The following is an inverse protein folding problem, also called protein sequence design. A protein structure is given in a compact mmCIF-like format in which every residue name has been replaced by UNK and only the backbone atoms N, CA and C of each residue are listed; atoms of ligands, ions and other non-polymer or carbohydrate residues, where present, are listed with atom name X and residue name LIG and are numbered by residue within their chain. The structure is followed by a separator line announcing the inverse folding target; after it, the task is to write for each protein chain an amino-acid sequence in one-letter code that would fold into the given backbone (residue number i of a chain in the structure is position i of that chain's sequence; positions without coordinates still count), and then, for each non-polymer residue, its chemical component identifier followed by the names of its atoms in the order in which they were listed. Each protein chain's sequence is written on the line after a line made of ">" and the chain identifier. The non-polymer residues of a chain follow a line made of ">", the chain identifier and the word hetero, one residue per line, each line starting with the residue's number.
data_IF_830290090141
#
_entry.id   IF_830290090141
#
_cell.length_a   1.000
_cell.length_b   1.000
_cell.length_c   1.000
_cell.angle_alpha   90.00
_cell.angle_beta   90.00
_cell.angle_gamma   90.00
#
_symmetry.space_group_name_H-M   'P 1'
#
loop_
_entity.id
_entity.type
_entity.pdbx_description
1 polymer ?
#
# COMPACT_ATOMS: atom_id res chain seq x y z
N UNK A 1 8.70 9.43 13.74
CA UNK A 1 8.58 7.93 13.27
C UNK A 1 6.32 7.86 13.50
N UNK A 2 5.86 7.41 12.31
CA UNK A 2 4.30 7.36 12.17
C UNK A 2 3.67 7.12 13.76
N UNK A 3 2.38 7.23 14.10
CA UNK A 3 1.73 6.33 14.92
C UNK A 3 1.31 5.27 14.61
N UNK A 4 0.24 4.50 13.39
CA UNK A 4 0.30 3.85 12.55
C UNK A 4 0.87 3.45 11.36
N UNK A 5 1.26 2.64 10.92
CA UNK A 5 1.44 2.22 9.19
C UNK A 5 0.36 1.09 9.21
N UNK A 6 -0.25 1.77 7.76
CA UNK A 6 -1.05 0.70 7.54
C UNK A 6 -0.72 0.04 6.21
N UNK A 7 -0.84 -0.92 5.93
CA UNK A 7 0.15 -1.71 5.28
C UNK A 7 -1.51 -2.13 4.39
N UNK A 8 -1.51 -1.78 2.95
CA UNK A 8 -2.28 -2.15 2.46
C UNK A 8 -1.61 -3.18 0.96
N UNK A 9 -2.22 -4.63 1.22
CA UNK A 9 -1.36 -5.58 -0.38
C UNK A 9 -2.23 -5.33 -0.92
N UNK A 10 -2.01 -5.28 -2.37
CA UNK A 10 -2.52 -5.53 -3.38
C UNK A 10 -1.94 -6.38 -4.61
N UNK A 11 -2.76 -6.68 -5.91
CA UNK A 11 -2.11 -7.47 -7.21
C UNK A 11 -2.98 -6.94 -8.31
N UNK A 12 -2.24 -5.85 -8.46
CA UNK A 12 -3.04 -5.77 -10.37
C UNK A 12 -4.39 -4.69 -9.82
N UNK A 13 -4.73 -3.82 -8.96
CA UNK A 13 -6.34 -3.41 -8.58
C UNK A 13 -5.98 -2.06 -8.70
N UNK A 14 -5.61 -1.51 -9.32
CA UNK A 14 -5.33 0.45 -9.38
C UNK A 14 -6.84 0.99 -8.66
N UNK A 15 -7.40 0.73 -9.69
CA UNK A 15 -8.93 1.20 -9.15
C UNK A 15 -9.48 0.87 -7.68
N UNK A 16 -8.98 0.03 -6.77
CA UNK A 16 -9.46 -0.61 -5.48
C UNK A 16 -8.43 0.09 -4.96
N UNK A 17 -7.25 -0.06 -5.10
CA UNK A 17 -6.16 1.06 -4.50
C UNK A 17 -6.71 2.58 -4.28
N UNK A 18 -6.96 3.00 -5.45
CA UNK A 18 -7.92 4.44 -5.40
C UNK A 18 -8.42 4.81 -4.57
N UNK A 19 -9.82 3.91 -4.70
CA UNK A 19 -10.75 4.33 -3.82
C UNK A 19 -10.35 4.29 -2.04
N UNK A 20 -9.31 3.28 -1.73
CA UNK A 20 -8.80 2.68 -0.31
C UNK A 20 -7.63 4.29 0.04
N UNK A 21 -7.16 4.67 -1.00
CA UNK A 21 -6.12 5.81 -0.66
C UNK A 21 -6.98 7.18 -0.73
N UNK A 22 -8.24 6.82 -1.18
CA UNK A 22 -8.97 8.73 -1.21
C UNK A 22 -9.55 8.40 0.40
N UNK A 23 -9.66 7.13 0.76
CA UNK A 23 -10.27 7.21 2.01
C UNK A 23 -9.23 7.98 2.82
N UNK A 24 -8.22 7.07 3.12
CA UNK A 24 -7.36 7.54 4.08
C UNK A 24 -6.85 8.73 3.88
N UNK A 25 -6.42 9.41 2.64
CA UNK A 25 -5.91 10.72 2.27
C UNK A 25 -7.18 11.65 3.06
N UNK A 26 -8.22 11.65 3.02
CA UNK A 26 -9.28 12.18 3.93
C UNK A 26 -9.46 12.01 5.15
N UNK A 27 -9.13 11.03 5.92
CA UNK A 27 -8.88 10.77 7.44
C UNK A 27 -8.15 12.25 8.60
N UNK A 28 -9.04 12.31 9.29
CA UNK A 28 -8.86 13.31 10.20
C UNK A 28 -7.95 13.22 11.27
N UNK A 29 -7.20 12.34 11.63
CA UNK A 29 -5.97 10.96 11.93
C UNK A 29 -4.86 11.70 10.85
N UNK A 30 -3.78 12.05 11.28
CA UNK A 30 -2.74 12.74 10.21
C UNK A 30 -1.47 11.84 10.25
N UNK A 31 -1.26 11.02 12.10
CA UNK A 31 0.10 10.61 12.31
C UNK A 31 0.23 9.04 11.77
N UNK A 32 -0.06 9.24 10.38
CA UNK A 32 0.18 7.74 9.67
C UNK A 32 0.97 8.02 8.45
N UNK A 33 1.36 6.29 8.28
CA UNK A 33 1.78 5.70 6.95
C UNK A 33 0.96 5.02 6.15
N UNK A 34 1.26 5.27 4.85
CA UNK A 34 0.49 4.11 3.99
C UNK A 34 1.29 3.02 3.09
N UNK A 35 1.67 1.88 3.64
CA UNK A 35 2.63 1.29 2.55
C UNK A 35 1.75 0.37 1.39
N UNK A 36 1.79 0.75 0.42
CA UNK A 36 1.16 -0.30 -0.70
C UNK A 36 2.28 -0.96 -1.45
N UNK A 37 1.59 -2.87 -1.25
CA UNK A 37 2.40 -3.35 -1.67
C UNK A 37 1.85 -3.99 -3.02
N UNK A 38 2.29 -3.77 -3.79
CA UNK A 38 1.98 -4.29 -5.06
C UNK A 38 2.74 -5.18 -5.87
N UNK A 39 2.19 -6.70 -5.69
CA UNK A 39 2.66 -7.73 -6.02
C UNK A 39 1.88 -7.82 -7.94
N UNK A 40 1.93 -7.15 -8.74
CA UNK A 40 1.85 -7.38 -10.24
C UNK A 40 3.03 -7.76 -10.85
N UNK A 41 2.29 -8.97 -12.26
CA UNK A 41 2.90 -9.26 -12.98
C UNK A 41 3.58 -9.41 -14.01
N UNK A 42 2.58 -7.66 -14.48
CA UNK A 42 2.68 -6.79 -15.74
C UNK A 42 2.67 -5.12 -15.43
N UNK A 43 3.29 -4.54 -15.31
CA UNK A 43 3.67 -3.02 -15.20
C UNK A 43 2.49 -2.64 -15.86
N UNK A 44 1.54 -2.84 -16.99
CA UNK A 44 -0.05 -1.88 -17.17
C UNK A 44 -0.55 -2.24 -15.84
N UNK A 45 -0.30 -2.96 -15.13
CA UNK A 45 -1.45 -3.08 -14.01
C UNK A 45 -0.74 -2.38 -12.52
N UNK A 46 0.36 -1.98 -13.09
CA UNK A 46 0.81 -1.32 -11.44
C UNK A 46 -0.26 -0.37 -10.79
N UNK A 47 -0.38 -0.25 -9.50
CA UNK A 47 -0.69 0.93 -9.25
C UNK A 47 -0.13 2.23 -8.54
N UNK A 48 0.93 2.17 -9.49
CA UNK A 48 2.50 3.37 -8.87
C UNK A 48 1.29 4.62 -8.94
N UNK A 49 1.02 4.77 -10.38
CA UNK A 49 0.87 5.99 -11.14
C UNK A 49 -0.79 6.47 -10.42
N UNK A 50 -1.08 5.17 -9.25
CA UNK A 50 -2.14 5.44 -8.31
C UNK A 50 -1.72 6.10 -7.25
N UNK A 51 -0.83 5.64 -6.69
CA UNK A 51 -0.50 6.24 -5.63
C UNK A 51 0.20 7.36 -5.89
N UNK A 52 1.34 7.89 -6.65
CA UNK A 52 1.77 9.17 -7.11
C UNK A 52 0.72 10.38 -7.27
N UNK A 53 -0.17 9.63 -7.83
CA UNK A 53 -1.25 10.99 -8.18
C UNK A 53 -2.10 11.84 -6.67
N UNK A 54 -1.56 11.22 -5.88
CA UNK A 54 -2.01 11.85 -4.27
C UNK A 54 -1.05 12.55 -3.86
N UNK A 55 -0.18 12.83 -4.06
CA UNK A 55 1.29 13.76 -3.82
C UNK A 55 1.30 13.90 -2.41
N UNK A 56 1.00 12.98 -1.46
CA UNK A 56 1.22 12.62 -0.03
C UNK A 56 2.38 12.05 0.47
N UNK A 57 3.34 12.36 1.01
CA UNK A 57 4.15 12.21 1.46
C UNK A 57 4.09 10.86 2.68
N UNK A 58 2.81 10.45 2.83
CA UNK A 58 1.99 9.67 4.23
C UNK A 58 2.23 8.35 2.87
N UNK A 59 2.44 8.04 2.17
CA UNK A 59 1.96 7.10 0.94
C UNK A 59 3.00 6.65 0.50
N UNK A 60 3.34 5.22 0.36
CA UNK A 60 4.90 5.01 0.12
C UNK A 60 4.19 3.99 -0.60
N UNK A 61 4.81 3.84 -1.99
CA UNK A 61 4.72 2.43 -2.83
C UNK A 61 5.92 1.67 -2.98
N UNK A 62 5.82 0.59 -2.52
CA UNK A 62 6.88 -0.60 -3.16
C UNK A 62 6.38 -1.68 -3.98
N UNK A 63 7.30 -1.91 -4.92
CA UNK A 63 6.45 -3.44 -5.48
C UNK A 63 8.09 -4.62 -5.31
N UNK A 64 8.04 -5.52 -4.92
CA UNK A 64 8.67 -6.63 -5.06
C UNK A 64 9.44 -6.49 -5.87
N UNK A 65 10.79 -6.95 -5.82
CA UNK A 65 11.70 -7.08 -6.84
C UNK A 65 11.51 -7.87 -8.15
N UNK A 66 11.33 -9.41 -7.97
CA UNK A 66 11.59 -9.55 -9.18
C UNK A 66 10.38 -11.04 -8.49
N UNK A 67 9.98 -11.90 -9.86
CA UNK A 67 9.26 -12.88 -9.97
C UNK A 67 10.14 -14.69 -9.23
N UNK A 68 9.13 -15.45 -8.95
CA UNK A 68 7.69 -15.23 -8.76
C UNK A 68 7.08 -14.00 -8.01
N UNK A 69 6.17 -13.99 -8.40
CA UNK A 69 5.04 -13.39 -7.54
C UNK A 69 5.07 -13.91 -5.92
N UNK A 70 5.57 -13.14 -4.77
CA UNK A 70 5.16 -13.45 -3.82
C UNK A 70 4.42 -14.38 -3.15
N UNK A 71 2.77 -13.75 -3.78
CA UNK A 71 1.33 -14.21 -3.49
C UNK A 71 1.01 -13.30 -2.14
N UNK A 72 0.07 -14.30 -1.31
CA UNK A 72 -0.71 -13.12 -0.75
C UNK A 72 0.28 -12.99 0.77
N UNK A 73 0.73 -13.90 1.16
CA UNK A 73 1.73 -14.33 3.09
C UNK A 73 2.79 -13.19 2.25
N UNK A 74 3.64 -13.81 1.37
CA UNK A 74 4.62 -13.08 1.06
C UNK A 74 4.73 -11.33 0.63
N UNK A 75 3.67 -11.00 0.10
CA UNK A 75 3.85 -9.47 -0.12
C UNK A 75 3.13 -8.96 0.47
N UNK A 76 2.53 -9.27 1.59
CA UNK A 76 2.39 -8.98 3.22
C UNK A 76 3.61 -8.68 4.37
N UNK A 77 4.46 -9.77 4.51
CA UNK A 77 5.88 -9.43 5.05
C UNK A 77 6.75 -8.58 3.69
N UNK A 78 6.80 -8.84 2.93
CA UNK A 78 7.55 -7.78 1.81
C UNK A 78 6.81 -6.24 2.41
N UNK A 79 5.35 -5.75 2.61
CA UNK A 79 4.72 -4.53 3.21
C UNK A 79 5.52 -4.05 5.00
N UNK A 80 5.90 -5.18 5.26
CA UNK A 80 6.19 -5.22 6.79
C UNK A 80 7.54 -4.53 7.09
N UNK A 81 8.04 -4.80 6.01
CA UNK A 81 9.88 -4.39 6.22
C UNK A 81 9.84 -2.90 6.17
N UNK A 82 8.72 -2.52 5.55
CA UNK A 82 8.96 -0.34 5.23
C UNK A 82 8.04 -0.29 6.27
N UNK A 83 7.33 -0.85 7.28
CA UNK A 83 6.66 -0.33 7.98
C UNK A 83 7.47 0.20 9.17
N UNK A 84 7.11 1.50 9.50
CA UNK A 84 7.85 2.24 10.58
C UNK A 84 6.48 3.12 11.65
N UNK A 85 5.78 2.70 11.75
CA UNK A 85 5.00 2.97 13.31
C UNK A 85 4.64 1.95 14.24
N UNK A 86 4.82 2.90 15.05
CA UNK A 86 4.27 2.04 16.25
C UNK A 86 3.65 1.26 16.59
N UNK A 87 2.23 0.97 15.13
CA UNK A 87 1.27 -0.03 15.27
C UNK A 87 1.48 -0.10 14.20
N UNK A 88 1.12 -1.50 13.67
CA UNK A 88 0.75 -1.91 12.45
C UNK A 88 -0.52 -2.85 12.38
N UNK A 89 -1.12 -1.73 11.20
CA UNK A 89 -2.43 -2.38 10.39
C UNK A 89 -2.34 -2.83 9.36
N UNK A 90 -3.21 -4.28 9.21
CA UNK A 90 -3.34 -4.64 7.23
C UNK A 90 -4.56 -3.96 6.75
N UNK A 91 -5.08 -3.05 5.68
CA UNK A 91 -5.65 -2.92 4.97
C UNK A 91 -5.90 -3.66 3.85
N UNK A 92 -7.19 -4.60 3.54
CA UNK A 92 -7.37 -4.73 2.23
C UNK A 92 -7.63 -3.91 1.21
N UNK A 93 -6.86 -4.33 -0.01
CA UNK A 93 -7.62 -3.00 -1.10
C UNK A 93 -8.92 -2.92 -0.96
N UNK A 94 -9.48 -3.60 -1.21
CA UNK A 94 -11.46 -3.65 -0.70
C UNK A 94 -12.00 -2.66 0.42
N UNK A 95 -10.90 -2.98 1.20
CA UNK A 95 -11.82 -1.67 2.25
C UNK A 95 -11.57 -0.13 2.37
N UNK A 96 -12.39 0.27 2.25
CA UNK A 96 -12.73 1.28 2.08
C UNK A 96 -13.28 2.25 3.55
#
# INVERSE_FOLDING_TARGET
>A
MPFFSVIIPTKARPTMVDIALHSLHHQTFSDFEVIVTDDYDDEAFSCKPIVEKYQDERFVYVHPPDEPVLGMCGNWEYGLQFAKGRYIGFMQDKMY
#
